data_IF_200998448033
#
_entry.id   IF_200998448033
#
_cell.length_a   1.000
_cell.length_b   1.000
_cell.length_c   1.000
_cell.angle_alpha   90.00
_cell.angle_beta   90.00
_cell.angle_gamma   90.00
#
_symmetry.space_group_name_H-M   'P 1'
#
loop_
_entity.id
_entity.type
_entity.pdbx_description
1 polymer ?
#
# COMPACT_ATOMS: atom_id res chain seq x y z
N UNK A 1 -0.82 7.39 6.29
CA UNK A 1 0.22 8.91 6.67
C UNK A 1 0.29 9.51 4.75
N UNK A 2 0.90 8.84 4.29
CA UNK A 2 1.36 9.69 3.04
C UNK A 2 -0.10 10.52 2.27
N UNK A 3 -0.99 10.18 2.30
CA UNK A 3 -2.30 11.02 2.23
C UNK A 3 -2.46 12.48 2.94
N UNK A 4 -2.16 12.10 4.27
CA UNK A 4 -1.99 13.11 5.45
C UNK A 4 -0.86 14.47 5.03
N UNK A 5 0.39 13.57 4.90
CA UNK A 5 1.32 14.34 4.63
C UNK A 5 1.28 15.54 2.80
N UNK A 6 0.51 14.87 2.31
CA UNK A 6 -0.03 15.41 1.05
C UNK A 6 -1.26 16.42 1.08
N UNK A 7 -1.79 16.10 2.30
CA UNK A 7 -2.85 17.15 2.16
C UNK A 7 -3.33 18.09 3.92
N UNK A 8 -3.15 19.53 3.26
CA UNK A 8 -3.02 19.79 5.00
C UNK A 8 -4.69 20.12 5.43
N UNK A 9 -4.39 19.86 6.50
CA UNK A 9 -5.80 20.14 6.74
C UNK A 9 -7.01 19.03 6.98
N UNK A 10 -7.09 17.59 6.56
CA UNK A 10 -7.94 16.85 6.79
C UNK A 10 -7.64 16.17 8.28
N UNK A 11 -8.74 15.86 8.98
CA UNK A 11 -8.99 15.16 9.92
C UNK A 11 -8.50 13.84 10.26
N UNK A 12 -8.21 13.30 10.96
CA UNK A 12 -7.16 12.13 11.09
C UNK A 12 -8.30 10.75 11.01
N UNK A 13 -9.03 11.19 11.39
CA UNK A 13 -10.31 10.01 11.68
C UNK A 13 -11.32 9.92 10.49
N UNK A 14 -11.25 10.97 9.41
CA UNK A 14 -11.18 10.84 7.71
C UNK A 14 -11.24 10.05 7.31
N UNK A 15 -9.44 10.43 7.30
CA UNK A 15 -8.20 10.05 6.42
C UNK A 15 -8.18 9.01 6.98
N UNK A 16 -8.38 8.03 8.00
CA UNK A 16 -8.07 6.70 8.55
C UNK A 16 -9.57 5.76 7.53
N UNK A 17 -10.67 6.28 7.60
CA UNK A 17 -11.81 5.26 7.16
C UNK A 17 -11.67 5.39 5.63
N UNK A 18 -11.02 6.66 5.16
CA UNK A 18 -10.98 7.05 3.45
C UNK A 18 -9.41 6.35 2.91
N UNK A 19 -8.72 6.03 3.62
CA UNK A 19 -7.59 5.16 3.57
C UNK A 19 -7.74 3.28 3.65
N UNK A 20 -8.32 3.10 4.75
CA UNK A 20 -8.91 1.95 4.76
C UNK A 20 -9.63 1.41 3.99
N UNK A 21 -11.33 2.26 3.66
CA UNK A 21 -12.14 1.56 2.73
C UNK A 21 -11.04 1.48 1.08
N UNK A 22 -10.48 2.16 0.62
CA UNK A 22 -9.63 2.03 -0.07
C UNK A 22 -8.81 1.16 -0.66
N UNK A 23 -8.20 1.11 0.26
CA UNK A 23 -7.28 -0.51 0.79
C UNK A 23 -8.14 -1.78 0.68
N UNK A 24 -9.52 -1.85 1.59
CA UNK A 24 -10.47 -2.80 1.33
C UNK A 24 -10.66 -2.95 -0.16
N UNK A 25 -11.05 -2.13 -0.74
CA UNK A 25 -11.96 -1.92 -1.74
C UNK A 25 -13.34 -2.00 -1.65
N UNK A 26 -13.51 -1.50 0.03
CA UNK A 26 -15.10 -1.51 0.61
C UNK A 26 -16.23 -0.38 0.06
N UNK A 27 -15.56 0.57 -0.51
CA UNK A 27 -16.19 1.42 -1.41
C UNK A 27 -17.18 2.43 -0.53
N UNK A 28 -17.03 2.79 0.47
CA UNK A 28 -17.39 3.76 1.87
C UNK A 28 -16.69 4.83 1.42
N UNK A 29 -17.07 5.98 1.57
CA UNK A 29 -16.51 7.27 1.45
C UNK A 29 -17.02 8.09 2.61
N UNK A 30 -16.44 9.00 3.56
CA UNK A 30 -17.02 10.07 4.02
C UNK A 30 -16.63 11.63 3.64
N UNK A 31 -16.62 11.37 1.90
CA UNK A 31 -16.84 12.10 1.03
C UNK A 31 -15.75 13.13 1.09
N UNK A 32 -14.22 12.58 1.04
CA UNK A 32 -13.08 13.56 1.46
C UNK A 32 -12.52 12.99 -0.12
N UNK A 33 -12.92 11.93 -0.57
CA UNK A 33 -12.39 11.83 -2.27
C UNK A 33 -12.76 13.02 -3.29
N UNK A 34 -13.62 13.85 -3.71
CA UNK A 34 -13.62 15.25 -4.22
C UNK A 34 -13.10 16.27 -3.76
N UNK A 35 -12.53 16.13 -2.88
CA UNK A 35 -11.82 17.08 -2.00
C UNK A 35 -10.13 17.20 -2.15
N UNK A 36 -10.01 16.23 -2.29
CA UNK A 36 -8.36 15.94 -2.47
C UNK A 36 -7.80 16.42 -3.71
N UNK A 37 -6.30 16.87 -3.52
CA UNK A 37 -5.46 17.84 -4.67
C UNK A 37 -5.38 16.54 -5.38
N UNK A 38 -4.98 16.83 -6.31
CA UNK A 38 -4.46 15.83 -7.60
C UNK A 38 -3.22 14.95 -6.75
N UNK A 39 -2.37 15.34 -6.02
CA UNK A 39 -1.32 14.02 -5.48
C UNK A 39 -1.65 13.45 -4.52
N UNK A 40 -3.41 13.23 -3.28
CA UNK A 40 -4.06 13.10 -2.78
C UNK A 40 -4.38 11.88 -3.32
N UNK A 41 -5.55 12.35 -4.67
CA UNK A 41 -6.28 11.54 -5.73
C UNK A 41 -5.43 10.39 -6.44
N UNK A 42 -3.65 10.63 -6.54
CA UNK A 42 -2.87 9.91 -7.09
C UNK A 42 -3.03 8.69 -5.79
N UNK A 43 -3.16 9.10 -4.69
CA UNK A 43 -2.76 7.89 -3.54
C UNK A 43 -3.57 7.08 -3.65
N UNK A 44 -4.91 7.53 -3.53
CA UNK A 44 -5.77 6.98 -3.70
C UNK A 44 -5.93 6.01 -4.51
N UNK A 45 -5.38 6.53 -5.85
CA UNK A 45 -5.84 5.08 -6.97
C UNK A 45 -5.04 4.06 -6.85
N UNK A 46 -3.88 4.42 -6.65
CA UNK A 46 -2.63 3.55 -5.80
C UNK A 46 -3.26 2.76 -4.78
N UNK A 47 -3.44 3.26 -3.54
CA UNK A 47 -4.62 2.14 -2.54
C UNK A 47 -5.73 1.41 -3.34
N UNK A 48 -6.61 1.50 -4.37
CA UNK A 48 -7.30 1.33 -4.19
C UNK A 48 -6.89 0.03 -5.81
N UNK A 49 -5.94 0.16 -6.01
CA UNK A 49 -5.01 -0.60 -7.36
C UNK A 49 -4.60 -2.02 -6.48
N UNK A 50 -4.23 -1.61 -5.62
CA UNK A 50 -3.25 -2.73 -4.30
C UNK A 50 -4.16 -2.99 -3.60
N UNK A 51 -5.22 -2.41 -3.48
CA UNK A 51 -6.36 -3.16 -2.62
C UNK A 51 -7.35 -4.45 -3.43
N UNK A 52 -7.07 -3.84 -4.93
CA UNK A 52 -8.17 -5.36 -6.08
C UNK A 52 -6.91 -5.89 -6.06
N UNK A 53 -5.04 -5.67 -6.02
CA UNK A 53 -4.59 -6.71 -7.00
C UNK A 53 -4.03 -7.61 -5.72
N UNK A 54 -4.41 -7.53 -4.61
CA UNK A 54 -4.26 -7.86 -3.21
C UNK A 54 -2.79 -7.39 -2.98
N UNK A 55 -2.45 -7.66 -2.08
CA UNK A 55 -0.97 -7.40 -1.16
C UNK A 55 -0.19 -7.91 -1.21
N UNK A 56 -0.55 -9.76 -1.35
CA UNK A 56 0.39 -10.42 -1.30
C UNK A 56 0.39 -10.60 -2.90
N UNK A 57 -0.17 -9.96 -3.89
CA UNK A 57 0.52 -10.14 -5.37
C UNK A 57 1.31 -9.00 -5.98
N UNK A 58 0.99 -8.21 -4.99
CA UNK A 58 1.81 -7.09 -4.85
C UNK A 58 3.70 -6.87 -4.32
N UNK A 59 3.13 -7.65 -3.45
CA UNK A 59 4.54 -8.14 -2.40
C UNK A 59 5.50 -8.92 -3.54
N UNK A 60 4.48 -10.15 -3.94
CA UNK A 60 5.27 -11.15 -4.65
C UNK A 60 5.94 -10.37 -5.78
N UNK A 61 5.12 -9.20 -6.70
CA UNK A 61 5.46 -8.51 -8.10
C UNK A 61 6.91 -7.77 -7.64
N UNK A 62 7.17 -7.37 -6.46
CA UNK A 62 8.21 -6.76 -5.72
C UNK A 62 9.57 -7.34 -5.50
N UNK A 63 8.84 -8.52 -4.95
CA UNK A 63 10.18 -9.78 -3.97
C UNK A 63 10.35 -10.13 -5.13
N UNK A 64 9.75 -10.76 -6.29
CA UNK A 64 10.29 -11.66 -7.42
C UNK A 64 11.04 -10.99 -8.26
N UNK A 65 11.22 -9.47 -8.29
CA UNK A 65 12.09 -8.64 -9.30
C UNK A 65 13.40 -9.15 -8.68
N UNK A 66 13.68 -9.54 -7.78
CA UNK A 66 15.24 -10.25 -7.30
C UNK A 66 15.69 -11.27 -8.59
N UNK A 67 16.52 -10.94 -9.19
CA UNK A 67 17.30 -11.42 -10.58
C UNK A 67 17.55 -13.28 -10.32
N UNK A 68 17.04 -14.03 -11.14
CA UNK A 68 17.39 -15.50 -10.30
C UNK A 68 19.07 -15.68 -10.37
N UNK A 69 19.02 -15.27 -9.14
CA UNK A 69 20.81 -15.70 -8.46
C UNK A 69 21.16 -16.85 -8.88
N UNK A 70 21.79 -17.45 -9.96
CA UNK A 70 22.21 -18.58 -10.21
C UNK A 70 23.92 -19.17 -9.55
N UNK A 71 23.84 -18.35 -8.29
CA UNK A 71 24.87 -18.85 -7.40
C UNK A 71 24.11 -19.52 -5.87
N UNK A 72 24.42 -20.48 -5.34
CA UNK A 72 24.27 -20.74 -4.26
C UNK A 72 25.43 -20.56 -3.24
N UNK A 73 24.70 -20.30 -2.44
CA UNK A 73 25.72 -19.57 -1.57
C UNK A 73 26.14 -20.78 -0.13
N UNK A 74 26.76 -21.22 0.29
CA UNK A 74 27.39 -22.50 0.89
C UNK A 74 26.21 -22.62 2.09
N UNK A 75 25.78 -23.75 2.49
CA UNK A 75 24.50 -24.01 3.15
C UNK A 75 25.30 -23.84 4.92
N UNK A 76 25.00 -23.17 5.49
CA UNK A 76 25.60 -22.98 6.83
C UNK A 76 24.45 -23.80 7.72
N UNK A 77 24.53 -24.83 8.46
CA UNK A 77 23.60 -25.06 9.82
C UNK A 77 23.81 -24.30 10.90
N UNK A 78 22.49 -23.53 11.04
CA UNK A 78 22.17 -22.70 11.98
C UNK A 78 22.06 -23.40 13.14
N UNK A 79 23.04 -23.79 13.71
CA UNK A 79 22.40 -24.71 15.18
C UNK A 79 22.17 -23.58 16.29
N UNK A 80 20.21 -23.70 16.03
CA UNK A 80 19.73 -23.23 16.92
C UNK A 80 19.65 -23.40 18.67
N UNK A 81 20.91 -23.22 19.98
CA UNK A 81 20.18 -23.39 20.54
C UNK A 81 19.71 -22.70 21.79
#
# INVERSE_FOLDING_TARGET
MALLALTKGVPLDRALVEVTSAFSTAGITVGLTPELPVSGQMVMIALMFIGRVGPIAVASALALNTRHRQYRYPEERPIVG
#
